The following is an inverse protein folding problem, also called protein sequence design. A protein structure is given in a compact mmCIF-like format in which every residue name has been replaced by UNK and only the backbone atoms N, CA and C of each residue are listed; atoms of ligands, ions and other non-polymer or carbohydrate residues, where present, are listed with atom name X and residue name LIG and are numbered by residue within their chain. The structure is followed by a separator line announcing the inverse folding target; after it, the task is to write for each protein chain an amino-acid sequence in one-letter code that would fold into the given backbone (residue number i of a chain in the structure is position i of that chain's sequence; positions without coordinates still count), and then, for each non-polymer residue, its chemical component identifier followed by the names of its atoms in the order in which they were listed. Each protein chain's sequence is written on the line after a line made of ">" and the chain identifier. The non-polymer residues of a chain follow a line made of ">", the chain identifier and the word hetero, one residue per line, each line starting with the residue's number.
data_IF_006923904428
#
_entry.id   IF_006923904428
#
_cell.length_a   1.000
_cell.length_b   1.000
_cell.length_c   1.000
_cell.angle_alpha   90.00
_cell.angle_beta   90.00
_cell.angle_gamma   90.00
#
_symmetry.space_group_name_H-M   'P 1'
#
loop_
_entity.id
_entity.type
_entity.pdbx_description
1 polymer ?
#
# COMPACT_ATOMS: atom_id res chain seq x y z
N UNK A 1 -5.80 -20.08 27.69
CA UNK A 1 -7.33 -19.38 26.56
C UNK A 1 -6.89 -19.85 25.78
N UNK A 2 -7.82 -20.06 25.32
CA UNK A 2 -8.09 -20.73 23.63
C UNK A 2 -7.86 -19.78 22.22
N UNK A 3 -6.56 -19.56 21.62
CA UNK A 3 -5.72 -19.01 21.04
C UNK A 3 -6.26 -19.72 19.75
N UNK A 4 -7.70 -19.93 19.37
CA UNK A 4 -8.08 -20.32 18.18
C UNK A 4 -8.48 -19.75 17.34
N UNK A 5 -7.52 -19.59 15.99
CA UNK A 5 -7.62 -19.03 14.92
C UNK A 5 -9.17 -18.66 14.08
N UNK A 6 -9.78 -18.14 13.78
CA UNK A 6 -10.95 -18.36 13.39
C UNK A 6 -11.17 -19.09 12.26
N UNK A 7 -11.97 -19.72 11.13
CA UNK A 7 -11.80 -20.38 9.98
C UNK A 7 -11.35 -19.02 8.55
N UNK A 8 -12.03 -18.19 8.79
CA UNK A 8 -11.58 -17.07 8.14
C UNK A 8 -9.97 -16.54 8.50
N UNK A 9 -9.76 -16.58 9.61
CA UNK A 9 -7.99 -15.99 9.42
C UNK A 9 -7.21 -17.47 8.78
N UNK A 10 -7.31 -18.41 9.40
CA UNK A 10 -6.74 -19.65 9.17
C UNK A 10 -6.71 -19.90 7.16
N UNK A 11 -7.43 -19.34 6.60
CA UNK A 11 -8.12 -19.52 5.10
C UNK A 11 -6.80 -18.02 4.70
N UNK A 12 -6.67 -17.13 5.31
CA UNK A 12 -6.03 -15.88 5.19
C UNK A 12 -4.91 -16.02 5.17
N UNK A 13 -4.00 -16.77 6.24
CA UNK A 13 -2.65 -17.15 6.63
C UNK A 13 -2.53 -18.28 5.60
N UNK A 14 -3.33 -19.30 5.24
CA UNK A 14 -2.93 -20.34 4.37
C UNK A 14 -2.46 -19.36 2.69
N UNK A 15 -3.20 -18.38 2.35
CA UNK A 15 -3.20 -17.24 0.97
C UNK A 15 -2.02 -16.73 1.60
N UNK A 16 -1.51 -16.14 2.56
CA UNK A 16 0.03 -15.52 2.82
C UNK A 16 1.23 -16.16 2.84
N UNK A 17 0.95 -17.76 3.24
CA UNK A 17 1.68 -18.81 3.48
C UNK A 17 1.85 -18.96 1.67
N UNK A 18 1.12 -19.05 1.00
CA UNK A 18 1.08 -19.37 -0.43
C UNK A 18 1.84 -18.31 -0.84
N UNK A 19 1.65 -17.50 -0.95
CA UNK A 19 2.24 -16.04 -1.67
C UNK A 19 3.45 -15.80 -1.09
N UNK A 20 4.25 -16.27 -0.02
CA UNK A 20 5.27 -16.04 0.62
C UNK A 20 6.67 -17.15 -0.22
N UNK A 21 5.27 -18.62 -0.25
CA UNK A 21 6.69 -19.72 -0.96
C UNK A 21 6.67 -19.72 -2.28
N UNK A 22 6.01 -18.48 -3.21
CA UNK A 22 5.63 -18.30 -4.48
C UNK A 22 7.57 -17.51 -5.10
N UNK A 23 7.20 -16.92 -3.39
CA UNK A 23 8.11 -15.72 -3.79
C UNK A 23 9.92 -16.74 -3.36
N UNK A 24 10.01 -17.75 -2.97
CA UNK A 24 10.76 -18.63 -2.42
C UNK A 24 10.83 -18.32 -0.89
N UNK A 25 10.10 -17.79 0.14
CA UNK A 25 10.50 -17.76 1.61
C UNK A 25 9.11 -18.52 2.16
N UNK A 26 9.53 -19.61 3.15
CA UNK A 26 8.51 -20.56 4.22
C UNK A 26 8.99 -19.71 4.76
N UNK A 27 7.20 -19.27 6.02
CA UNK A 27 7.17 -18.79 7.26
C UNK A 27 6.29 -20.16 7.56
N UNK A 28 7.12 -19.86 8.92
CA UNK A 28 6.07 -20.82 10.12
C UNK A 28 4.49 -19.98 10.37
N UNK A 29 3.50 -20.54 10.72
CA UNK A 29 2.40 -20.43 11.07
C UNK A 29 1.94 -19.16 12.51
N UNK A 30 3.41 -19.67 13.42
CA UNK A 30 3.29 -19.35 14.27
C UNK A 30 3.83 -17.74 14.46
N UNK A 31 4.51 -17.48 13.11
CA UNK A 31 4.72 -15.91 12.74
C UNK A 31 3.57 -15.03 12.64
N UNK A 32 2.33 -15.50 11.80
CA UNK A 32 0.98 -15.50 11.57
C UNK A 32 0.59 -14.32 12.11
N UNK A 33 0.80 -15.74 13.54
CA UNK A 33 -0.18 -15.48 14.94
C UNK A 33 0.52 -14.13 15.73
N UNK A 34 1.85 -14.30 15.62
CA UNK A 34 2.74 -12.88 16.29
C UNK A 34 2.10 -11.76 15.51
N UNK A 35 2.29 -11.69 14.27
CA UNK A 35 1.96 -10.57 13.35
C UNK A 35 0.46 -10.43 13.51
N UNK A 36 -0.65 -11.09 13.39
CA UNK A 36 -2.10 -10.90 13.94
C UNK A 36 -2.44 -9.99 14.83
N UNK A 37 -1.69 -10.85 15.93
CA UNK A 37 -1.78 -10.06 17.59
C UNK A 37 -1.26 -8.81 17.77
N UNK A 38 -0.39 -8.03 16.99
CA UNK A 38 -0.04 -6.99 17.08
C UNK A 38 -0.70 -6.18 15.61
N UNK A 39 -1.27 -6.58 14.63
CA UNK A 39 -1.68 -5.95 13.45
C UNK A 39 -3.22 -5.60 14.24
N UNK A 40 -3.72 -6.50 14.86
CA UNK A 40 -5.31 -6.41 15.76
C UNK A 40 -5.44 -5.36 16.76
N UNK A 41 -4.47 -5.02 17.27
CA UNK A 41 -4.03 -4.16 18.74
C UNK A 41 -4.29 -3.17 18.40
N UNK A 42 -3.27 -2.26 16.64
CA UNK A 42 -2.67 -1.10 16.34
C UNK A 42 -3.40 -0.80 14.83
N UNK A 43 -4.56 -1.87 13.93
CA UNK A 43 -5.48 -1.86 12.95
C UNK A 43 -6.63 -2.27 12.82
N UNK A 44 -7.28 -1.63 14.08
CA UNK A 44 -8.97 -1.97 14.30
C UNK A 44 -9.48 -1.88 12.75
N UNK A 45 -9.12 -1.36 11.75
CA UNK A 45 -9.80 -0.85 10.50
C UNK A 45 -9.75 -2.19 9.70
N UNK A 46 -7.91 -3.06 10.10
CA UNK A 46 -7.43 -4.28 9.43
C UNK A 46 -8.50 -5.68 9.74
N UNK A 47 -9.33 -6.14 8.55
CA UNK A 47 -9.73 -7.42 8.45
C UNK A 47 -8.64 -8.36 8.05
N UNK A 48 -8.49 -9.60 8.75
CA UNK A 48 -7.84 -10.60 7.93
C UNK A 48 -8.73 -11.41 6.94
N UNK A 49 -9.45 -10.43 5.78
CA UNK A 49 -10.60 -11.35 5.35
C UNK A 49 -10.90 -10.90 4.12
N UNK A 50 -10.17 -11.98 3.53
CA UNK A 50 -10.68 -12.31 1.28
C UNK A 50 -9.41 -11.55 1.08
N UNK A 51 -9.26 -11.31 -0.52
CA UNK A 51 -8.38 -11.30 -1.22
C UNK A 51 -8.14 -9.84 -1.26
N UNK A 52 -8.99 -8.97 -1.33
CA UNK A 52 -9.19 -7.52 -0.59
C UNK A 52 -8.10 -7.52 0.18
N UNK A 53 -7.93 -7.66 1.08
CA UNK A 53 -6.96 -7.40 2.23
C UNK A 53 -5.33 -7.38 1.30
N UNK A 54 -5.33 -8.43 0.71
CA UNK A 54 -4.51 -9.02 0.25
C UNK A 54 -3.68 -8.15 -1.29
N UNK A 55 -3.55 -6.90 -0.90
CA UNK A 55 -2.80 -5.89 -1.53
C UNK A 55 -2.20 -4.84 -1.10
N UNK A 56 -0.58 -4.67 -1.49
CA UNK A 56 0.54 -3.61 -1.08
C UNK A 56 0.16 -2.05 -0.89
N UNK A 57 -1.95 -1.69 -1.16
CA UNK A 57 -1.71 -0.38 -0.45
C UNK A 57 -2.13 -0.91 0.80
N UNK A 58 -3.09 -1.74 1.63
CA UNK A 58 -3.35 -2.15 2.27
C UNK A 58 -1.92 -2.58 3.51
N UNK A 59 -1.09 -3.12 3.16
CA UNK A 59 -0.03 -3.28 3.82
C UNK A 59 0.75 -2.22 4.16
N UNK A 60 0.65 -1.32 2.99
CA UNK A 60 1.58 -0.34 3.35
C UNK A 60 0.86 0.93 4.39
N UNK A 61 -0.51 0.49 4.71
CA UNK A 61 -0.68 1.47 5.89
C UNK A 61 -1.09 0.48 6.99
N UNK A 62 -1.15 -0.64 6.99
CA UNK A 62 -0.81 -1.55 8.56
C UNK A 62 0.94 -1.69 8.47
N UNK A 63 1.72 -0.70 7.57
CA UNK A 63 3.45 -1.17 8.25
C UNK A 63 3.26 0.30 8.81
N UNK A 64 2.55 1.75 8.68
CA UNK A 64 2.09 2.88 8.85
C UNK A 64 1.43 2.75 10.32
N UNK A 65 0.54 2.32 10.34
CA UNK A 65 0.03 2.15 11.53
C UNK A 65 1.21 1.27 12.71
N UNK A 66 1.95 0.60 12.29
CA UNK A 66 2.46 -0.10 13.37
C UNK A 66 3.74 0.52 13.76
N UNK A 67 4.16 1.37 12.73
CA UNK A 67 5.30 2.69 12.96
C UNK A 67 4.90 3.67 13.97
N UNK A 68 3.62 4.46 13.77
CA UNK A 68 3.28 5.29 14.62
C UNK A 68 2.72 4.66 16.13
N UNK A 69 2.48 3.29 16.02
CA UNK A 69 2.47 2.84 17.62
C UNK A 69 3.59 2.59 17.85
N UNK A 70 5.11 1.81 17.62
CA UNK A 70 6.14 2.34 17.65
C UNK A 70 6.55 3.75 18.15
N UNK A 71 6.67 4.34 17.40
CA UNK A 71 6.54 5.85 18.15
C UNK A 71 6.16 6.38 19.10
N UNK A 72 5.19 5.81 19.45
CA UNK A 72 4.04 6.52 20.84
C UNK A 72 4.69 5.21 21.82
N UNK A 73 5.11 4.67 21.94
CA UNK A 73 5.75 4.01 23.08
C UNK A 73 5.53 2.60 22.93
N UNK A 74 4.97 1.91 22.42
CA UNK A 74 4.91 0.37 21.95
C UNK A 74 6.04 -0.26 20.93
N UNK A 75 6.39 -1.00 21.58
CA UNK A 75 7.81 -1.42 20.84
C UNK A 75 7.38 -2.84 20.10
N UNK A 76 7.36 -2.22 18.83
CA UNK A 76 7.00 -3.48 17.88
C UNK A 76 8.42 -4.73 17.46
N UNK A 77 8.11 -5.82 17.74
CA UNK A 77 8.98 -7.06 17.60
C UNK A 77 9.81 -7.15 16.16
N UNK A 78 11.12 -7.19 15.91
CA UNK A 78 11.56 -7.23 14.68
C UNK A 78 11.02 -8.58 14.01
N UNK A 79 10.52 -8.89 14.66
CA UNK A 79 9.95 -10.61 13.71
C UNK A 79 8.58 -10.04 12.90
N UNK A 80 7.89 -9.19 13.55
CA UNK A 80 6.86 -8.21 13.19
C UNK A 80 6.96 -7.86 11.89
N UNK A 81 7.85 -7.04 12.40
CA UNK A 81 8.37 -5.94 11.13
C UNK A 81 8.95 -6.75 9.97
N UNK A 82 9.89 -7.51 9.75
CA UNK A 82 10.33 -8.75 8.68
C UNK A 82 9.01 -9.29 8.28
N UNK A 83 8.46 -10.15 8.71
CA UNK A 83 7.13 -10.43 8.49
C UNK A 83 5.84 -9.21 7.18
N UNK A 84 6.01 -8.19 7.92
CA UNK A 84 5.37 -7.17 7.42
C UNK A 84 5.97 -6.90 5.89
N UNK A 85 7.43 -6.55 5.93
CA UNK A 85 8.09 -6.56 4.94
C UNK A 85 7.79 -7.11 3.81
N UNK A 86 8.41 -8.88 4.07
CA UNK A 86 8.17 -9.92 3.27
C UNK A 86 6.78 -9.75 2.51
N UNK A 87 5.77 -9.71 3.42
CA UNK A 87 4.22 -9.76 2.68
C UNK A 87 4.03 -8.73 1.42
N UNK A 88 4.49 -7.66 1.93
CA UNK A 88 5.25 -6.21 1.07
C UNK A 88 5.41 -6.35 -0.25
N UNK A 89 6.41 -6.83 0.25
CA UNK A 89 7.56 -7.17 -1.19
C UNK A 89 6.77 -8.43 -2.32
N UNK A 90 6.13 -9.66 -1.23
CA UNK A 90 5.30 -10.60 -2.18
C UNK A 90 4.27 -10.24 -2.72
N UNK A 91 3.91 -8.88 -2.45
CA UNK A 91 2.27 -8.42 -3.12
C UNK A 91 3.09 -7.54 -4.08
N UNK A 92 4.31 -7.25 -4.40
CA UNK A 92 4.09 -5.57 -5.32
C UNK A 92 4.43 -6.38 -6.70
N UNK A 93 4.88 -7.68 -7.05
CA UNK A 93 4.45 -8.41 -8.21
C UNK A 93 2.87 -8.60 -9.23
N UNK A 94 1.94 -8.79 -7.78
CA UNK A 94 0.41 -9.10 -8.02
C UNK A 94 -0.23 -7.24 -7.82
N UNK A 95 0.77 -6.43 -8.17
CA UNK A 95 -0.06 -5.17 -8.57
C UNK A 95 0.33 -4.72 -10.36
N UNK A 96 -0.05 -5.85 -10.73
CA UNK A 96 0.03 -5.58 -12.28
C UNK A 96 0.28 -4.22 -12.82
N UNK A 97 1.25 -3.55 -13.73
CA UNK A 97 1.00 -2.73 -14.16
C UNK A 97 -0.46 -1.87 -14.76
N UNK A 98 -0.98 -1.33 -14.40
CA UNK A 98 -1.70 -0.12 -14.72
C UNK A 98 -0.97 0.97 -15.00
N UNK A 99 -0.57 1.14 -15.32
CA UNK A 99 0.25 2.33 -15.84
C UNK A 99 1.26 2.34 -17.24
N UNK A 100 0.56 2.32 -18.69
CA UNK A 100 1.46 1.87 -19.88
C UNK A 100 2.15 2.84 -19.91
N UNK A 101 3.38 1.90 -20.11
CA UNK A 101 4.35 2.74 -20.58
C UNK A 101 4.29 3.44 -21.96
N UNK A 102 4.20 4.18 -22.62
CA UNK A 102 4.81 4.93 -23.77
C UNK A 102 6.17 6.07 -23.34
N UNK A 103 6.87 4.69 -24.03
CA UNK A 103 8.30 5.11 -24.15
C UNK A 103 8.17 6.36 -25.20
N UNK A 104 9.16 7.46 -24.94
CA UNK A 104 9.79 8.13 -26.02
C UNK A 104 11.40 8.39 -25.56
N UNK A 105 12.04 7.50 -25.40
CA UNK A 105 13.53 7.72 -25.16
C UNK A 105 13.74 8.72 -26.89
N UNK A 106 13.91 9.66 -26.86
CA UNK A 106 14.76 10.44 -28.00
C UNK A 106 16.02 11.29 -26.99
N UNK A 107 17.35 11.02 -27.14
CA UNK A 107 18.35 11.77 -27.28
C UNK A 107 18.26 13.63 -26.85
N UNK A 108 19.36 13.68 -26.00
CA UNK A 108 20.55 15.17 -26.43
C UNK A 108 20.34 15.78 -26.78
N UNK A 109 20.62 16.99 -26.59
CA UNK A 109 21.34 18.00 -26.16
C UNK A 109 21.31 19.08 -27.87
N UNK A 110 21.09 20.80 -27.59
CA UNK A 110 21.85 21.53 -27.88
C UNK A 110 20.26 22.81 -28.63
N UNK A 111 19.94 23.78 -28.11
CA UNK A 111 20.18 25.14 -28.32
C UNK A 111 19.15 25.40 -29.46
N UNK A 112 18.60 25.99 -29.74
CA UNK A 112 17.98 27.23 -30.23
C UNK A 112 16.49 28.32 -29.49
N UNK A 113 16.65 29.66 -29.00
CA UNK A 113 15.61 30.38 -28.99
C UNK A 113 15.06 31.11 -29.98
N UNK A 114 14.55 31.82 -29.90
CA UNK A 114 12.35 31.95 -29.74
C UNK A 114 11.52 32.55 -30.69
N UNK A 115 10.38 32.45 -30.78
CA UNK A 115 9.84 33.37 -30.93
C UNK A 115 8.45 33.52 -30.28
N UNK A 116 8.38 34.77 -30.00
CA UNK A 116 6.99 35.59 -29.29
C UNK A 116 5.84 35.81 -30.27
N UNK A 117 4.88 35.62 -29.34
CA UNK A 117 3.45 36.32 -29.55
C UNK A 117 2.76 36.45 -28.58
N UNK A 118 1.75 37.21 -27.56
CA UNK A 118 1.23 37.67 -26.53
C UNK A 118 0.97 38.91 -26.89
N UNK A 119 -0.66 39.11 -26.48
CA UNK A 119 -1.51 38.43 -25.51
C UNK A 119 -3.03 39.33 -26.17
N UNK A 120 -4.03 38.70 -25.81
CA UNK A 120 -5.92 39.60 -25.19
C UNK A 120 -6.75 38.85 -26.16
N UNK A 121 -7.39 38.20 -24.96
CA UNK A 121 -8.95 38.51 -24.65
C UNK A 121 -8.94 37.52 -23.50
N UNK A 122 -9.22 38.67 -22.85
CA UNK A 122 -10.02 38.38 -21.67
C UNK A 122 -11.38 38.62 -21.51
N UNK A 123 -12.40 38.27 -21.59
CA UNK A 123 -13.48 38.11 -21.63
C UNK A 123 -13.87 37.28 -20.03
N UNK A 124 -14.56 38.39 -19.29
CA UNK A 124 -14.94 37.96 -18.12
C UNK A 124 -16.40 38.40 -18.37
N UNK A 125 -16.98 37.27 -17.96
CA UNK A 125 -18.41 37.18 -17.31
C UNK A 125 -18.95 36.36 -15.94
N UNK A 126 -18.97 37.44 -15.37
CA UNK A 126 -19.06 37.24 -14.19
C UNK A 126 -20.27 37.87 -13.74
N UNK A 127 -21.56 37.10 -13.12
CA UNK A 127 -22.63 37.06 -12.29
C UNK A 127 -23.68 37.75 -12.53
N UNK A 128 -24.90 37.09 -12.94
CA UNK A 128 -25.99 37.89 -12.23
C UNK A 128 -26.88 36.58 -11.65
N UNK A 129 -26.81 36.85 -10.25
CA UNK A 129 -27.66 36.15 -9.39
C UNK A 129 -28.27 37.86 -8.86
N UNK A 130 -29.93 37.74 -8.05
CA UNK A 130 -30.11 38.96 -7.47
C UNK A 130 -30.51 38.50 -6.26
N UNK A 131 -30.53 38.94 -5.12
CA UNK A 131 -31.10 38.98 -3.84
C UNK A 131 -30.90 40.15 -3.21
N UNK A 132 -32.14 40.80 -3.13
CA UNK A 132 -33.00 41.80 -2.12
C UNK A 132 -32.48 43.16 -1.76
#
# INVERSE_FOLDING_TARGET
>A
MGNSLSKVETQYIKLLRHLLSSSGVEVKKSRFHELFLYISRHCYWFKPEGKSQLNAKVWKQVIRALRRAHQQGDPIPVSVWSSCTLISQALQPLQSDSEGTTTDLATCSGETEPVYVNPTEIESDNEREEIY
#
